data_IF_411454511782
#
_entry.id   IF_411454511782
#
_cell.length_a   1.000
_cell.length_b   1.000
_cell.length_c   1.000
_cell.angle_alpha   90.00
_cell.angle_beta   90.00
_cell.angle_gamma   90.00
#
_symmetry.space_group_name_H-M   'P 1'
#
loop_
_entity.id
_entity.type
_entity.pdbx_description
1 polymer ?
#
# COMPACT_ATOMS: atom_id res chain seq x y z
N UNK A 1 17.34 -10.78 0.61
CA UNK A 1 17.44 -10.18 -0.49
C UNK A 1 17.55 -8.72 -0.81
N UNK A 2 16.43 -8.07 -0.48
CA UNK A 2 16.18 -7.00 0.29
C UNK A 2 17.31 -6.08 0.09
N UNK A 3 18.49 -6.55 0.95
CA UNK A 3 19.77 -5.85 1.78
C UNK A 3 20.83 -5.70 1.08
N UNK A 4 20.62 -6.75 -0.38
CA UNK A 4 21.88 -7.45 -1.45
C UNK A 4 22.00 -6.62 -2.51
N UNK A 5 20.26 -5.95 -2.85
CA UNK A 5 19.72 -5.41 -3.74
C UNK A 5 20.13 -3.57 -3.64
N UNK A 6 20.30 -3.52 -2.55
CA UNK A 6 20.32 -2.11 -2.49
C UNK A 6 22.03 -1.73 -2.08
N UNK A 7 23.04 -2.54 -2.11
CA UNK A 7 24.26 -2.66 -1.97
C UNK A 7 25.00 -2.42 -3.28
N UNK A 8 24.61 -3.34 -4.27
CA UNK A 8 24.55 -3.15 -5.56
C UNK A 8 24.12 -2.11 -6.67
N UNK A 9 23.07 -1.70 -6.18
CA UNK A 9 22.64 -0.57 -6.75
C UNK A 9 23.89 0.71 -6.05
N UNK A 10 24.06 1.01 -4.91
CA UNK A 10 25.29 1.53 -4.49
C UNK A 10 26.36 1.90 -5.30
N UNK A 11 26.97 0.19 -5.24
CA UNK A 11 28.26 0.19 -5.83
C UNK A 11 28.11 0.58 -7.50
N UNK A 12 27.20 0.37 -8.38
CA UNK A 12 26.62 0.64 -9.29
C UNK A 12 26.79 1.90 -9.69
N UNK A 13 26.47 2.83 -8.68
CA UNK A 13 26.28 4.43 -8.67
C UNK A 13 27.91 5.05 -8.48
N UNK A 14 28.44 4.15 -7.69
CA UNK A 14 30.00 4.50 -7.40
C UNK A 14 31.01 4.69 -8.09
N UNK A 15 30.76 3.34 -9.05
CA UNK A 15 31.95 3.29 -10.43
C UNK A 15 30.72 3.60 -11.12
N UNK A 16 29.82 4.63 -11.47
CA UNK A 16 29.98 5.28 -12.50
C UNK A 16 30.30 6.66 -12.49
N UNK A 17 30.30 6.98 -11.33
CA UNK A 17 30.90 8.23 -10.43
C UNK A 17 32.08 8.89 -11.03
N UNK A 18 32.81 7.42 -10.65
CA UNK A 18 34.65 7.66 -10.57
C UNK A 18 35.42 7.37 -11.90
N UNK A 19 34.48 6.46 -12.82
CA UNK A 19 35.05 6.74 -14.12
C UNK A 19 35.00 7.83 -15.07
N UNK A 20 34.09 8.61 -14.83
CA UNK A 20 33.69 10.12 -15.17
C UNK A 20 34.40 10.97 -14.55
N UNK A 21 35.28 11.18 -13.36
CA UNK A 21 36.25 12.11 -12.77
C UNK A 21 37.45 11.80 -13.27
N UNK A 22 37.98 10.63 -14.04
CA UNK A 22 39.22 10.77 -14.51
C UNK A 22 39.64 11.38 -15.70
N UNK A 23 38.86 11.71 -16.99
CA UNK A 23 39.28 11.77 -17.89
C UNK A 23 39.16 13.71 -18.00
N UNK A 24 38.56 14.26 -17.25
CA UNK A 24 38.34 16.03 -17.73
C UNK A 24 38.97 16.78 -16.64
N UNK A 25 39.97 16.43 -16.08
CA UNK A 25 41.00 17.30 -14.67
C UNK A 25 41.47 18.41 -15.57
N UNK A 26 41.25 18.95 -16.81
CA UNK A 26 41.99 20.19 -17.13
C UNK A 26 41.09 21.22 -17.87
N UNK A 27 39.64 20.94 -17.72
CA UNK A 27 38.56 22.07 -17.41
C UNK A 27 37.93 22.40 -16.98
N UNK A 28 38.40 21.98 -15.47
CA UNK A 28 38.22 22.54 -13.99
C UNK A 28 38.03 23.81 -13.44
N UNK A 29 38.93 24.71 -13.75
CA UNK A 29 39.76 25.86 -13.23
C UNK A 29 38.41 26.87 -13.83
N UNK A 30 37.49 27.61 -14.76
CA UNK A 30 36.16 28.43 -15.00
C UNK A 30 35.30 27.24 -15.41
N UNK A 31 35.17 26.20 -14.65
CA UNK A 31 34.45 25.65 -14.36
C UNK A 31 33.60 25.11 -12.84
N UNK A 32 34.33 25.62 -11.82
CA UNK A 32 33.86 25.80 -10.57
C UNK A 32 32.71 26.26 -10.17
N UNK A 33 31.90 28.04 -10.44
CA UNK A 33 31.13 28.86 -10.89
C UNK A 33 30.25 28.11 -11.60
N UNK A 34 30.07 27.12 -12.52
CA UNK A 34 29.04 26.42 -13.54
C UNK A 34 28.94 25.27 -12.67
N UNK A 35 29.41 25.03 -11.88
CA UNK A 35 29.28 23.42 -11.01
C UNK A 35 28.18 23.87 -9.96
N UNK A 36 28.79 24.90 -9.20
CA UNK A 36 28.03 25.24 -8.20
C UNK A 36 26.50 26.15 -8.65
N UNK A 37 26.32 26.50 -9.61
CA UNK A 37 25.27 27.17 -10.31
C UNK A 37 24.34 26.07 -10.74
N UNK A 38 24.65 24.88 -11.46
CA UNK A 38 23.94 23.37 -12.04
C UNK A 38 23.34 22.99 -10.91
N UNK A 39 24.11 22.73 -9.66
CA UNK A 39 23.89 21.87 -8.55
C UNK A 39 22.55 22.80 -7.74
N UNK A 40 22.55 24.05 -7.79
CA UNK A 40 21.84 24.94 -7.20
C UNK A 40 20.58 25.40 -7.64
N UNK A 41 20.50 24.69 -9.27
CA UNK A 41 19.68 24.92 -9.70
C UNK A 41 18.67 23.35 -9.70
N UNK A 42 19.47 22.34 -9.96
CA UNK A 42 18.79 20.85 -9.92
C UNK A 42 18.36 20.76 -8.12
N UNK A 43 18.94 20.94 -7.54
CA UNK A 43 19.05 20.16 -6.03
C UNK A 43 18.08 20.47 -5.37
N UNK A 44 17.47 21.41 -5.58
CA UNK A 44 15.75 21.88 -4.93
C UNK A 44 15.02 21.02 -5.44
N UNK A 45 15.11 20.66 -6.76
CA UNK A 45 13.96 19.60 -7.80
C UNK A 45 14.06 18.52 -7.29
N UNK A 46 15.09 17.74 -6.92
CA UNK A 46 15.58 16.28 -6.71
C UNK A 46 15.00 16.27 -5.18
N UNK A 47 15.10 17.29 -4.39
CA UNK A 47 14.80 17.75 -2.69
C UNK A 47 12.80 18.07 -3.25
N UNK A 48 12.61 18.42 -3.81
CA UNK A 48 10.65 18.68 -3.94
C UNK A 48 10.29 17.00 -4.75
N UNK A 49 11.12 16.53 -5.48
CA UNK A 49 10.38 15.45 -5.71
C UNK A 49 10.53 14.10 -5.04
N UNK A 50 11.46 13.78 -3.72
CA UNK A 50 11.35 12.99 -2.91
C UNK A 50 10.58 13.53 -2.20
N UNK A 51 10.10 14.83 -1.51
CA UNK A 51 8.86 15.46 -0.75
C UNK A 51 7.86 14.47 -1.08
N UNK A 52 7.65 14.84 -2.72
CA UNK A 52 6.47 14.59 -2.93
C UNK A 52 5.81 13.02 -3.02
N UNK A 53 7.00 12.28 -3.95
CA UNK A 53 6.78 11.07 -3.41
C UNK A 53 6.79 10.26 -2.33
N UNK A 54 7.23 11.13 -1.18
CA UNK A 54 6.99 10.88 -0.02
C UNK A 54 5.97 10.93 0.90
N UNK A 55 5.09 12.03 0.18
CA UNK A 55 3.77 12.59 0.67
C UNK A 55 2.50 11.78 -0.10
N UNK A 56 3.03 11.21 -1.29
CA UNK A 56 2.03 10.46 -1.58
C UNK A 56 2.09 9.07 -1.58
N UNK A 57 3.13 8.43 -1.08
CA UNK A 57 3.46 7.23 -0.90
C UNK A 57 2.48 6.76 0.78
N UNK A 58 3.20 7.72 1.42
CA UNK A 58 2.30 8.13 2.90
C UNK A 58 0.71 8.29 2.65
N UNK A 59 0.47 8.67 1.79
CA UNK A 59 -1.11 9.05 1.22
C UNK A 59 -1.73 7.34 0.61
N UNK A 60 -1.40 6.66 -0.14
CA UNK A 60 -1.53 5.64 -0.75
C UNK A 60 -1.70 4.64 0.63
N UNK A 61 -0.89 4.16 1.73
CA UNK A 61 -0.94 3.91 2.96
C UNK A 61 -2.07 4.36 3.66
N UNK A 62 -2.24 5.43 3.98
CA UNK A 62 -3.48 5.80 4.54
C UNK A 62 -4.69 5.66 4.39
N UNK A 63 -4.68 5.96 3.10
CA UNK A 63 -6.17 6.01 2.33
C UNK A 63 -6.54 3.89 2.62
N UNK A 64 -5.60 3.45 2.26
CA UNK A 64 -5.98 1.75 2.27
C UNK A 64 -6.11 1.30 3.48
N UNK A 65 -5.27 1.97 4.62
CA UNK A 65 -5.45 1.41 6.41
C UNK A 65 -7.18 2.15 6.49
N UNK A 66 -7.77 3.08 5.85
CA UNK A 66 -8.75 4.06 6.24
C UNK A 66 -10.31 2.65 5.67
N UNK A 67 -9.71 2.56 4.74
CA UNK A 67 -10.75 1.62 3.80
C UNK A 67 -10.52 0.69 4.50
N UNK A 68 -9.46 0.05 5.16
CA UNK A 68 -9.61 -1.67 5.66
C UNK A 68 -10.65 -1.88 6.75
N UNK A 69 -10.49 -0.28 7.72
CA UNK A 69 -11.11 0.42 8.75
C UNK A 69 -12.59 -0.11 8.56
N UNK A 70 -12.77 0.63 7.77
CA UNK A 70 -14.42 0.86 6.59
C UNK A 70 -14.81 -0.02 6.57
N UNK A 71 -14.34 -1.26 6.06
CA UNK A 71 -14.59 -2.62 5.27
C UNK A 71 -15.00 -3.73 6.88
N UNK A 72 -14.04 -3.05 7.72
CA UNK A 72 -14.30 -4.02 9.08
C UNK A 72 -15.53 -3.65 10.01
N UNK A 73 -15.80 -2.56 9.91
CA UNK A 73 -17.05 -1.64 10.41
C UNK A 73 -18.23 -2.16 10.00
N UNK A 74 -18.52 -2.11 8.83
CA UNK A 74 -19.58 -2.38 7.77
C UNK A 74 -19.90 -3.80 7.87
N UNK A 75 -18.97 -5.05 8.41
CA UNK A 75 -19.48 -6.18 8.82
C UNK A 75 -19.97 -6.19 10.09
N UNK A 76 -20.31 -5.10 10.76
CA UNK A 76 -20.52 -5.49 12.19
C UNK A 76 -21.90 -5.95 12.78
N UNK A 77 -23.37 -5.16 11.67
CA UNK A 77 -24.45 -5.55 11.70
C UNK A 77 -24.45 -6.83 11.42
N UNK A 78 -23.91 -7.78 10.09
CA UNK A 78 -24.03 -9.31 9.65
C UNK A 78 -23.31 -10.10 10.82
N UNK A 79 -22.29 -9.52 11.66
CA UNK A 79 -22.31 -10.37 12.80
C UNK A 79 -22.78 -10.67 13.66
N UNK A 80 -23.69 -9.43 13.95
CA UNK A 80 -24.11 -9.35 15.17
C UNK A 80 -25.71 -10.37 14.71
N UNK A 81 -26.69 -10.60 13.44
CA UNK A 81 -27.35 -11.16 12.87
C UNK A 81 -26.85 -12.61 13.01
N UNK A 82 -25.44 -13.11 12.45
CA UNK A 82 -25.01 -14.86 12.82
C UNK A 82 -25.09 -14.36 14.53
N UNK A 83 -24.37 -13.67 15.20
CA UNK A 83 -24.36 -13.99 16.64
C UNK A 83 -26.02 -14.42 17.43
N UNK A 84 -26.74 -13.89 16.70
CA UNK A 84 -28.19 -13.47 17.30
C UNK A 84 -28.83 -14.97 17.12
N UNK A 85 -28.50 -15.62 15.69
CA UNK A 85 -28.97 -16.99 15.57
C UNK A 85 -28.38 -17.96 16.27
N UNK A 86 -27.04 -17.72 16.31
CA UNK A 86 -26.30 -19.02 17.30
C UNK A 86 -26.99 -18.84 19.06
N UNK A 87 -27.23 -17.96 19.45
CA UNK A 87 -27.81 -17.68 20.52
C UNK A 87 -29.00 -18.67 20.95
N UNK A 88 -29.47 -18.15 19.55
CA UNK A 88 -31.06 -18.59 19.69
C UNK A 88 -30.67 -20.50 19.92
N UNK A 89 -29.63 -21.08 19.21
CA UNK A 89 -29.25 -22.39 19.17
C UNK A 89 -28.49 -22.70 20.25
N UNK A 90 -27.79 -21.63 21.27
CA UNK A 90 -27.30 -21.68 22.60
C UNK A 90 -28.35 -22.21 23.41
N UNK A 91 -29.09 -21.18 23.63
CA UNK A 91 -30.55 -21.58 24.41
C UNK A 91 -30.93 -22.66 24.46
N UNK A 92 -31.43 -23.22 23.51
CA UNK A 92 -32.12 -24.23 23.03
C UNK A 92 -31.15 -25.58 23.77
N UNK A 93 -29.70 -25.71 23.47
CA UNK A 93 -29.27 -26.66 24.39
C UNK A 93 -28.94 -26.58 25.84
N UNK A 94 -29.05 -25.17 25.96
CA UNK A 94 -28.78 -24.98 27.66
C UNK A 94 -30.12 -25.24 28.26
N UNK A 95 -31.17 -24.92 27.72
CA UNK A 95 -32.67 -24.78 28.36
C UNK A 95 -32.93 -26.69 28.40
N UNK A 96 -32.78 -27.51 27.36
CA UNK A 96 -31.93 -29.08 27.53
C UNK A 96 -31.74 -29.55 28.88
N UNK A 97 -30.26 -28.87 28.93
CA UNK A 97 -29.44 -29.66 30.14
C UNK A 97 -29.69 -28.68 31.69
N UNK A 98 -30.73 -28.08 31.58
CA UNK A 98 -30.91 -27.95 32.67
C UNK A 98 -32.43 -28.90 33.41
N UNK A 99 -32.71 -29.87 32.49
CA UNK A 99 -33.89 -30.94 32.66
C UNK A 99 -33.09 -32.52 33.25
N UNK A 100 -33.85 -32.19 34.73
CA UNK A 100 -33.25 -33.43 35.23
C UNK A 100 -34.27 -34.71 35.22
N UNK A 101 -35.32 -34.57 34.63
CA UNK A 101 -35.93 -36.07 34.03
C UNK A 101 -35.27 -36.90 32.86
N UNK A 102 -34.84 -37.83 32.85
CA UNK A 102 -33.77 -38.91 32.13
C UNK A 102 -35.34 -38.17 30.48
N UNK A 103 -36.36 -39.14 30.52
CA UNK A 103 -37.07 -39.21 29.50
C UNK A 103 -37.68 -37.64 28.87
N UNK A 104 -37.64 -36.19 29.71
CA UNK A 104 -37.66 -35.03 28.72
C UNK A 104 -36.52 -34.52 28.79
N UNK A 105 -35.79 -34.66 29.52
CA UNK A 105 -33.66 -34.81 28.42
C UNK A 105 -33.52 -35.31 27.35
N UNK A 106 -33.71 -36.54 27.27
CA UNK A 106 -33.87 -37.00 26.15
C UNK A 106 -34.64 -36.57 24.45
N UNK A 107 -35.87 -36.21 25.03
CA UNK A 107 -36.86 -35.52 24.44
C UNK A 107 -36.41 -34.11 23.76
N UNK A 108 -36.13 -33.35 24.56
CA UNK A 108 -35.49 -32.74 24.43
C UNK A 108 -34.59 -32.42 22.85
N UNK A 109 -33.52 -33.34 23.51
CA UNK A 109 -32.37 -33.06 22.73
C UNK A 109 -32.77 -34.06 20.94
N UNK A 110 -33.75 -34.82 21.22
CA UNK A 110 -34.04 -35.55 19.83
C UNK A 110 -34.86 -34.34 18.86
N UNK A 111 -35.35 -33.50 19.40
CA UNK A 111 -36.07 -32.26 18.53
C UNK A 111 -35.00 -31.45 18.45
N UNK A 112 -33.58 -31.45 18.53
CA UNK A 112 -32.66 -30.47 18.00
C UNK A 112 -32.08 -30.44 16.55
N UNK A 113 -32.44 -31.11 16.09
CA UNK A 113 -32.17 -31.12 14.70
C UNK A 113 -33.34 -31.22 13.40
N UNK A 114 -34.47 -30.83 14.34
CA UNK A 114 -35.54 -30.72 13.62
C UNK A 114 -35.57 -29.12 13.77
N UNK A 115 -35.46 -28.99 15.30
CA UNK A 115 -35.88 -27.18 15.01
C UNK A 115 -35.02 -26.48 14.87
N UNK A 116 -33.72 -27.01 14.80
CA UNK A 116 -32.20 -26.04 14.75
C UNK A 116 -31.98 -25.95 13.12
N UNK A 117 -31.86 -26.91 12.61
CA UNK A 117 -31.07 -27.75 11.34
C UNK A 117 -31.39 -26.72 10.22
N UNK A 118 -31.98 -25.85 10.28
CA UNK A 118 -32.26 -24.69 8.93
C UNK A 118 -31.33 -23.48 9.67
N UNK A 119 -31.47 -23.23 10.58
CA UNK A 119 -30.58 -21.86 12.08
C UNK A 119 -29.04 -22.29 11.75
N UNK A 120 -28.96 -23.89 12.20
CA UNK A 120 -27.73 -23.78 11.97
C UNK A 120 -27.10 -24.13 10.57
N UNK A 121 -27.63 -24.30 9.64
CA UNK A 121 -27.81 -24.46 8.35
C UNK A 121 -27.45 -22.99 7.81
N UNK A 122 -28.22 -22.19 8.10
CA UNK A 122 -28.16 -20.80 7.60
C UNK A 122 -27.01 -19.68 8.37
N UNK A 123 -26.55 -20.01 9.70
CA UNK A 123 -25.28 -19.65 10.38
C UNK A 123 -24.34 -19.45 9.28
N UNK A 124 -24.15 -21.36 9.29
CA UNK A 124 -22.62 -21.61 8.46
C UNK A 124 -22.90 -21.00 7.10
N UNK A 125 -23.32 -21.08 6.17
CA UNK A 125 -23.93 -20.27 5.06
C UNK A 125 -23.74 -18.62 5.05
N UNK A 126 -24.01 -18.14 5.68
CA UNK A 126 -24.60 -16.74 5.78
C UNK A 126 -22.49 -16.22 6.18
N UNK A 127 -21.98 -17.04 7.15
CA UNK A 127 -20.94 -16.59 7.82
C UNK A 127 -19.81 -17.04 6.78
N UNK A 128 -19.68 -18.15 5.72
CA UNK A 128 -19.19 -18.27 4.82
C UNK A 128 -19.21 -17.14 3.37
N UNK A 129 -20.30 -17.19 3.17
CA UNK A 129 -20.78 -15.89 2.38
C UNK A 129 -20.14 -14.84 2.22
N UNK A 130 -20.02 -13.81 3.82
CA UNK A 130 -19.71 -12.83 4.13
C UNK A 130 -18.26 -12.84 4.25
N UNK A 131 -17.90 -14.16 5.00
CA UNK A 131 -16.14 -14.28 4.86
C UNK A 131 -16.19 -13.60 3.79
N UNK A 132 -16.07 -15.28 2.44
CA UNK A 132 -15.78 -14.46 1.10
C UNK A 132 -15.58 -13.51 0.18
N UNK A 133 -17.24 -12.64 0.87
CA UNK A 133 -17.34 -10.86 0.54
C UNK A 133 -16.15 -9.95 1.31
N UNK A 134 -15.76 -10.07 2.63
CA UNK A 134 -14.77 -9.76 3.13
C UNK A 134 -13.39 -9.47 2.84
N UNK A 135 -12.94 -11.24 2.25
CA UNK A 135 -11.67 -11.34 2.15
C UNK A 135 -11.47 -10.96 0.44
N UNK A 136 -12.63 -10.99 -0.73
CA UNK A 136 -12.32 -10.26 -1.91
C UNK A 136 -11.85 -8.50 -1.58
N UNK A 137 -12.69 -7.92 -0.86
CA UNK A 137 -12.84 -6.44 -0.75
C UNK A 137 -11.52 -6.12 0.27
N UNK A 138 -10.95 -7.19 0.96
CA UNK A 138 -9.52 -6.88 1.87
C UNK A 138 -8.64 -7.23 0.62
N UNK A 139 -9.15 -7.99 -0.29
CA UNK A 139 -7.41 -8.43 -1.31
C UNK A 139 -7.47 -7.05 -2.24
N UNK A 140 -8.58 -6.78 -2.70
CA UNK A 140 -8.64 -5.60 -3.83
C UNK A 140 -7.94 -4.20 -2.76
N UNK A 141 -8.10 -3.77 -2.05
CA UNK A 141 -7.79 -3.17 -0.82
C UNK A 141 -6.21 -2.91 -1.23
N UNK A 142 -5.69 -4.30 -0.82
CA UNK A 142 -4.28 -4.26 -0.92
C UNK A 142 -3.54 -4.43 -2.30
N UNK A 143 -4.47 -4.77 -3.14
CA UNK A 143 -3.47 -5.22 -4.71
C UNK A 143 -3.89 -3.07 -4.79
N UNK A 144 -5.01 -2.51 -4.80
CA UNK A 144 -4.77 -1.22 -4.96
C UNK A 144 -3.85 -0.32 -4.36
N UNK A 145 -3.74 -0.33 -3.18
CA UNK A 145 -2.23 -0.22 -2.33
C UNK A 145 -1.43 -0.19 -3.02
N UNK A 146 -0.87 -1.52 -3.63
CA UNK A 146 0.34 -1.65 -4.12
C UNK A 146 0.32 -0.97 -5.49
N UNK A 147 -0.61 -1.40 -6.19
CA UNK A 147 -1.10 -0.08 -7.90
C UNK A 147 -0.39 1.14 -7.23
N UNK A 148 -1.34 2.34 -6.06
CA UNK A 148 -0.62 3.67 -6.00
C UNK A 148 0.99 3.59 -5.67
N UNK A 149 1.03 2.94 -4.60
CA UNK A 149 2.71 2.78 -4.09
C UNK A 149 3.55 2.30 -5.29
N UNK A 150 3.27 2.05 -6.70
CA UNK A 150 4.05 1.70 -7.49
C UNK A 150 4.42 2.56 -8.43
N UNK A 151 3.24 2.93 -8.12
CA UNK A 151 2.60 4.48 -9.44
C UNK A 151 3.44 5.56 -8.98
N UNK A 152 3.19 5.99 -7.57
CA UNK A 152 4.28 7.22 -6.96
C UNK A 152 5.80 6.95 -7.01
N UNK A 153 6.16 5.52 -7.16
CA UNK A 153 7.53 5.14 -6.90
C UNK A 153 8.18 5.00 -8.34
N UNK A 154 7.17 4.73 -9.23
CA UNK A 154 7.36 5.04 -11.46
C UNK A 154 7.48 6.74 -10.99
N UNK A 155 6.82 7.52 -10.60
CA UNK A 155 7.19 8.97 -11.13
C UNK A 155 7.98 9.29 -10.64
N UNK A 156 8.77 9.28 -9.33
CA UNK A 156 9.64 9.58 -8.37
C UNK A 156 11.06 9.30 -9.03
N UNK A 157 11.42 7.64 -9.43
CA UNK A 157 12.28 7.17 -10.34
C UNK A 157 12.24 7.82 -11.79
N UNK A 158 11.05 8.07 -12.56
CA UNK A 158 10.95 9.07 -13.81
C UNK A 158 11.74 10.15 -13.81
N UNK A 159 10.90 11.03 -12.96
CA UNK A 159 11.03 12.48 -12.33
C UNK A 159 12.71 12.75 -11.87
N UNK A 160 13.20 11.83 -11.36
CA UNK A 160 14.44 12.31 -10.66
C UNK A 160 15.56 11.68 -11.85
N UNK A 161 15.21 10.94 -12.74
CA UNK A 161 16.06 10.60 -13.68
C UNK A 161 16.58 11.57 -14.76
N UNK A 162 15.00 12.52 -15.33
CA UNK A 162 14.88 13.77 -16.04
C UNK A 162 15.78 14.52 -15.06
N UNK A 163 15.67 15.25 -14.03
CA UNK A 163 16.47 15.66 -13.37
C UNK A 163 18.16 15.48 -13.58
N UNK A 164 18.11 14.07 -13.05
CA UNK A 164 19.78 14.43 -13.30
C UNK A 164 20.79 14.30 -15.05
N UNK A 165 19.59 13.94 -15.54
CA UNK A 165 20.10 14.01 -17.16
C UNK A 165 19.98 15.49 -17.19
N UNK A 166 19.47 16.51 -16.87
CA UNK A 166 19.25 18.29 -16.91
C UNK A 166 20.70 18.74 -16.27
N UNK A 167 21.04 17.72 -15.36
CA UNK A 167 21.93 18.31 -14.65
C UNK A 167 23.24 17.87 -14.80
N UNK A 168 23.47 16.72 -15.37
CA UNK A 168 24.73 16.25 -16.75
C UNK A 168 24.70 17.23 -17.40
N UNK A 169 23.87 17.32 -18.11
CA UNK A 169 24.02 18.30 -19.18
C UNK A 169 24.72 19.51 -18.94
N UNK A 170 23.90 20.24 -17.67
CA UNK A 170 24.38 21.85 -17.28
C UNK A 170 25.65 21.29 -16.95
N UNK A 171 26.44 20.41 -16.25
CA UNK A 171 27.50 19.94 -15.87
C UNK A 171 28.82 19.72 -16.78
N UNK A 172 28.07 19.94 -18.11
CA UNK A 172 28.85 19.56 -19.21
C UNK A 172 29.00 20.79 -19.99
N UNK A 173 28.03 21.52 -20.40
CA UNK A 173 27.78 22.54 -21.33
C UNK A 173 27.31 23.81 -20.66
N UNK A 174 26.93 23.82 -19.15
CA UNK A 174 26.62 25.25 -17.85
C UNK A 174 25.62 25.42 -18.30
N UNK A 175 25.55 25.96 -17.23
CA UNK A 175 24.04 26.46 -17.01
C UNK A 175 22.89 26.71 -17.89
N UNK A 176 21.95 26.46 -18.07
CA UNK A 176 20.79 26.99 -19.24
C UNK A 176 21.17 28.50 -19.11
N UNK A 177 21.39 29.12 -20.55
CA UNK A 177 21.07 30.84 -20.52
C UNK A 177 19.65 31.02 -20.41
N UNK A 178 19.25 32.16 -19.50
CA UNK A 178 18.04 32.55 -19.38
C UNK A 178 17.51 33.34 -20.43
N UNK A 179 17.24 32.39 -21.80
CA UNK A 179 17.16 32.94 -22.92
C UNK A 179 15.77 32.17 -23.21
N UNK A 180 14.67 32.88 -23.09
CA UNK A 180 12.83 32.50 -23.52
C UNK A 180 11.91 30.99 -23.11
N UNK A 181 11.48 31.47 -22.22
CA UNK A 181 10.37 30.68 -21.40
C UNK A 181 9.20 30.60 -22.59
N UNK A 182 9.24 29.33 -23.21
CA UNK A 182 7.71 28.86 -24.22
C UNK A 182 8.28 27.41 -24.32
N UNK A 183 7.24 26.74 -24.15
CA UNK A 183 7.20 25.29 -24.43
C UNK A 183 7.35 24.42 -22.78
N UNK A 184 6.57 24.07 -22.04
CA UNK A 184 4.91 22.93 -23.24
C UNK A 184 4.12 23.40 -21.52
N UNK A 185 2.97 24.12 -21.93
CA UNK A 185 1.61 23.40 -21.79
C UNK A 185 0.78 22.88 -22.66
N UNK A 186 0.90 21.33 -22.66
CA UNK A 186 0.07 20.56 -23.27
C UNK A 186 -0.38 19.34 -22.84
#
# INVERSE_FOLDING_TARGET
MKALLTTLAFSIWLTHSLSYLEEDGQKVSAAGNDTTQCFSLYQPLLKELGAQWSTDYEQCLQNASTIRVQLLTDIGALKDDIKQAAMGVSNFIEECLQLTDALEYFNCFSKFSKQNLATVYAISFNASADALILNEKLASNEISKYQCTNETERDYVVGTSQVFDALDHCLLYGPPSTATTTFLGS
#
